data_IF_167106412953
#
_entry.id   IF_167106412953
#
_cell.length_a   1.000
_cell.length_b   1.000
_cell.length_c   1.000
_cell.angle_alpha   90.00
_cell.angle_beta   90.00
_cell.angle_gamma   90.00
#
_symmetry.space_group_name_H-M   'P 1'
#
loop_
_entity.id
_entity.type
_entity.pdbx_description
1 polymer ?
#
# COMPACT_ATOMS: atom_id res chain seq x y z
N UNK A 1 -0.11 -0.88 24.91
CA UNK A 1 0.43 0.16 23.60
C UNK A 1 1.56 -1.01 22.78
N UNK A 2 0.51 -1.21 21.75
CA UNK A 2 1.65 -2.15 20.73
C UNK A 2 2.86 -2.14 20.35
N UNK A 3 4.01 -2.79 20.66
CA UNK A 3 5.23 -1.96 20.58
C UNK A 3 5.52 -2.64 19.19
N UNK A 4 5.62 -1.44 18.19
CA UNK A 4 6.06 -1.49 16.57
C UNK A 4 7.15 -2.17 16.72
N UNK A 5 8.20 -2.88 17.13
CA UNK A 5 9.51 -4.00 17.40
C UNK A 5 8.79 -5.18 17.17
N UNK A 6 7.87 -5.33 18.09
CA UNK A 6 6.96 -6.66 17.85
C UNK A 6 6.24 -7.03 16.85
N UNK A 7 5.52 -5.82 16.27
CA UNK A 7 4.98 -6.08 14.97
C UNK A 7 5.58 -6.63 13.85
N UNK A 8 7.19 -5.75 13.47
CA UNK A 8 8.03 -5.98 12.62
C UNK A 8 9.39 -7.11 12.82
N UNK A 9 9.42 -7.85 14.22
CA UNK A 9 9.86 -8.70 14.07
C UNK A 9 9.67 -9.78 13.60
N UNK A 10 8.82 -10.61 12.61
CA UNK A 10 8.71 -12.04 11.88
C UNK A 10 9.30 -11.39 10.63
N UNK A 11 9.20 -9.95 10.42
CA UNK A 11 10.08 -9.47 9.15
C UNK A 11 11.64 -9.44 8.75
N UNK A 12 12.17 -9.12 10.18
CA UNK A 12 13.65 -8.57 10.46
C UNK A 12 14.59 -9.74 9.55
N UNK A 13 15.88 -9.26 9.21
CA UNK A 13 16.63 -10.20 8.56
C UNK A 13 15.89 -11.21 6.85
N UNK A 14 15.70 -10.66 7.07
CA UNK A 14 15.23 -11.34 5.45
C UNK A 14 14.78 -10.35 4.44
N UNK A 15 14.66 -11.07 3.25
CA UNK A 15 14.05 -9.73 2.11
C UNK A 15 12.26 -10.25 2.23
N UNK A 16 11.72 -9.08 2.04
CA UNK A 16 9.82 -9.32 1.89
C UNK A 16 9.95 -8.89 0.51
N UNK A 17 8.96 -9.50 -0.27
CA UNK A 17 8.50 -9.28 -1.57
C UNK A 17 7.47 -8.50 -1.26
N UNK A 18 6.57 -7.65 -1.55
CA UNK A 18 5.40 -7.06 -1.25
C UNK A 18 4.85 -6.86 -2.84
N UNK A 19 3.49 -6.81 -2.86
CA UNK A 19 2.93 -6.23 -3.99
C UNK A 19 1.87 -4.97 -3.38
N UNK A 20 1.05 -4.20 -4.14
CA UNK A 20 0.69 -3.25 -3.94
C UNK A 20 -0.09 -2.64 -5.34
N UNK A 21 -1.22 -2.26 -5.41
CA UNK A 21 -2.69 -1.85 -6.39
C UNK A 21 -2.27 0.03 -6.15
N UNK A 22 -2.07 0.68 -7.53
CA UNK A 22 -2.51 1.99 -7.87
C UNK A 22 -4.06 1.94 -8.36
N UNK A 23 -5.37 2.30 -7.57
CA UNK A 23 -6.35 2.50 -8.13
C UNK A 23 -6.87 3.93 -8.20
N UNK A 24 -6.89 4.37 -9.64
CA UNK A 24 -8.10 5.81 -9.89
C UNK A 24 -9.07 5.92 -9.89
N UNK A 25 -9.84 6.79 -9.33
CA UNK A 25 -11.46 7.10 -9.60
C UNK A 25 -11.32 8.42 -10.10
N UNK A 26 -11.77 9.18 -10.39
CA UNK A 26 -12.23 10.59 -10.65
C UNK A 26 -11.16 11.90 -10.24
N UNK A 27 -9.53 11.73 -10.81
CA UNK A 27 -7.98 12.03 -10.46
C UNK A 27 -8.17 11.55 -8.87
N UNK A 28 -8.40 11.04 -8.62
CA UNK A 28 -8.27 11.14 -6.91
C UNK A 28 -7.58 8.94 -6.67
N UNK A 29 -6.38 8.88 -6.06
CA UNK A 29 -5.89 7.68 -6.14
C UNK A 29 -6.74 6.62 -4.57
N UNK A 30 -6.99 5.69 -4.61
CA UNK A 30 -7.44 5.41 -3.07
C UNK A 30 -6.35 4.78 -2.20
N UNK A 31 -5.81 4.80 -1.13
CA UNK A 31 -5.02 4.47 -0.16
C UNK A 31 -5.65 4.19 0.85
N UNK A 32 -4.55 3.07 1.74
CA UNK A 32 -4.95 2.72 3.10
C UNK A 32 -4.22 3.50 4.03
N UNK A 33 -4.72 3.54 5.24
CA UNK A 33 -4.21 4.41 6.74
C UNK A 33 -3.42 2.94 7.21
N UNK A 34 -2.01 3.18 7.79
CA UNK A 34 -1.38 2.59 8.56
C UNK A 34 -1.16 2.69 9.79
N UNK A 35 -1.28 2.51 11.03
CA UNK A 35 -0.84 2.93 12.45
C UNK A 35 0.00 2.09 12.96
N UNK A 36 1.23 3.03 13.69
CA UNK A 36 1.93 2.18 14.50
C UNK A 36 3.60 2.12 13.65
N UNK A 37 3.69 2.99 12.10
CA UNK A 37 4.47 2.80 11.70
C UNK A 37 5.04 3.70 11.72
N UNK A 38 4.52 5.03 12.25
CA UNK A 38 5.29 6.20 12.77
C UNK A 38 5.57 6.71 14.13
N UNK A 39 6.50 7.46 14.77
CA UNK A 39 6.38 8.15 15.57
C UNK A 39 5.35 9.02 16.15
N UNK A 40 5.13 8.86 17.20
CA UNK A 40 3.76 10.24 17.17
C UNK A 40 2.23 9.38 16.79
N UNK A 41 2.10 8.47 16.24
CA UNK A 41 1.24 7.58 16.11
C UNK A 41 0.43 8.48 14.53
N UNK A 42 1.29 9.03 14.17
CA UNK A 42 0.68 9.27 12.91
C UNK A 42 0.20 8.51 11.79
N UNK A 43 -0.33 8.49 11.13
CA UNK A 43 -1.05 7.49 9.77
C UNK A 43 0.04 7.40 9.02
N UNK A 44 0.29 6.52 8.48
CA UNK A 44 1.11 6.47 6.56
C UNK A 44 0.46 5.70 6.10
N UNK A 45 0.18 6.35 5.17
CA UNK A 45 -0.29 6.20 3.77
C UNK A 45 0.03 5.52 2.49
N UNK A 46 -0.29 4.60 2.45
CA UNK A 46 0.31 3.70 0.89
C UNK A 46 -0.84 3.44 0.00
N UNK A 47 -0.55 2.51 -1.05
CA UNK A 47 -1.13 2.34 -1.82
C UNK A 47 -1.60 0.91 -1.17
N UNK A 48 -3.16 0.37 -1.63
CA UNK A 48 -3.38 -1.11 -0.80
C UNK A 48 -2.69 -1.81 -1.14
N UNK A 49 -2.45 -3.49 -0.40
CA UNK A 49 -1.26 -3.96 -0.54
C UNK A 49 -0.65 -4.85 0.31
N UNK A 50 0.31 -5.80 0.25
CA UNK A 50 0.45 -6.62 1.56
C UNK A 50 1.86 -7.55 1.18
N UNK A 51 2.04 -8.60 1.62
CA UNK A 51 2.96 -9.58 0.99
C UNK A 51 2.65 -10.63 0.03
N UNK A 52 3.42 -11.11 -0.49
CA UNK A 52 3.29 -12.03 -1.55
C UNK A 52 3.76 -13.08 -0.89
N UNK A 53 2.56 -14.32 -0.93
CA UNK A 53 2.86 -15.35 -0.59
C UNK A 53 2.86 -16.52 -1.88
N UNK A 54 3.93 -17.89 -1.32
CA UNK A 54 4.44 -18.78 -2.13
C UNK A 54 3.21 -19.89 -2.57
N UNK A 55 2.99 -19.70 -3.86
CA UNK A 55 1.94 -20.70 -4.68
C UNK A 55 1.05 -19.94 -5.75
N UNK A 56 0.98 -18.31 -4.85
CA UNK A 56 -0.03 -17.67 -5.74
C UNK A 56 1.23 -16.37 -7.00
N UNK A 57 0.58 -15.91 -8.07
CA UNK A 57 1.07 -15.25 -8.76
C UNK A 57 1.16 -13.68 -8.57
N UNK A 58 1.94 -12.73 -8.80
CA UNK A 58 1.79 -11.70 -8.26
C UNK A 58 0.48 -10.72 -8.53
N UNK A 59 -0.04 -10.76 -9.53
CA UNK A 59 -1.57 -10.38 -9.77
C UNK A 59 -2.32 -11.11 -9.16
N UNK A 60 -2.46 -12.35 -8.81
CA UNK A 60 -3.16 -12.37 -7.68
C UNK A 60 -3.10 -11.92 -6.23
N UNK A 61 -1.96 -12.16 -5.89
CA UNK A 61 -1.48 -10.95 -4.27
C UNK A 61 -2.40 -9.52 -4.40
N UNK A 62 -1.93 -9.38 -5.28
CA UNK A 62 -2.53 -7.88 -5.50
C UNK A 62 -4.29 -8.49 -5.24
N UNK A 63 -4.73 -9.09 -6.22
CA UNK A 63 -6.07 -8.94 -6.08
C UNK A 63 -6.84 -9.75 -4.83
N UNK A 64 -5.92 -10.71 -3.89
CA UNK A 64 -6.11 -10.63 -3.00
C UNK A 64 -6.64 -9.61 -2.16
N UNK A 65 -4.93 -8.62 -1.34
CA UNK A 65 -4.77 -7.82 -0.95
C UNK A 65 -5.59 -6.76 -1.06
N UNK A 66 -6.21 -6.44 -2.16
CA UNK A 66 -6.94 -5.06 -2.62
C UNK A 66 -8.39 -5.41 -1.92
N UNK A 67 -8.61 -7.44 -2.12
CA UNK A 67 -10.32 -7.40 -1.66
C UNK A 67 -9.95 -7.26 0.18
N UNK A 68 -9.15 -8.18 0.42
CA UNK A 68 -8.19 -7.86 2.02
C UNK A 68 -9.07 -6.68 2.75
N UNK A 69 -8.29 -5.90 2.63
CA UNK A 69 -8.31 -4.61 3.11
C UNK A 69 -9.03 -3.31 2.02
N UNK A 70 -9.64 -3.36 1.42
CA UNK A 70 -10.64 -2.48 0.39
C UNK A 70 -11.97 -3.10 0.47
N UNK A 71 -12.48 -4.58 0.25
CA UNK A 71 -13.43 -5.06 0.38
C UNK A 71 -13.62 -4.82 -1.47
N UNK A 72 -12.91 -4.18 -2.22
CA UNK A 72 -12.91 -4.09 -3.33
C UNK A 72 -12.50 -5.36 -4.57
N UNK A 73 -13.06 -6.29 -5.27
CA UNK A 73 -12.32 -7.00 -6.16
C UNK A 73 -12.11 -6.30 -7.90
N UNK A 74 -10.77 -6.32 -7.54
CA UNK A 74 -10.14 -5.86 -8.57
C UNK A 74 -9.16 -6.44 -9.93
N UNK A 75 -8.44 -6.48 -11.15
CA UNK A 75 -7.96 -6.91 -11.87
C UNK A 75 -6.45 -5.66 -11.95
N UNK A 76 -5.78 -6.97 -11.62
CA UNK A 76 -4.03 -6.19 -11.40
C UNK A 76 -3.23 -5.90 -13.04
N UNK A 77 -3.23 -4.63 -13.24
CA UNK A 77 -2.92 -4.75 -14.85
C UNK A 77 -1.07 -4.77 -15.11
N UNK A 78 -1.20 -3.39 -15.28
CA UNK A 78 0.69 -3.09 -15.88
C UNK A 78 1.63 -2.91 -14.31
N UNK A 79 2.47 -2.95 -14.13
CA UNK A 79 3.65 -3.38 -13.12
C UNK A 79 4.38 -1.97 -13.87
N UNK A 80 3.86 -1.20 -12.81
CA UNK A 80 3.98 0.88 -13.21
C UNK A 80 4.91 1.02 -11.75
N UNK A 81 5.50 0.98 -10.90
CA UNK A 81 6.89 1.32 -9.76
C UNK A 81 7.44 -0.15 -9.13
N UNK A 82 8.27 -0.59 -9.28
CA UNK A 82 9.26 -1.35 -8.48
C UNK A 82 9.81 0.01 -7.14
N UNK A 83 9.75 -0.53 -6.04
CA UNK A 83 10.61 -0.15 -4.65
C UNK A 83 11.41 -0.38 -4.54
N UNK A 84 13.27 -0.37 -3.57
CA UNK A 84 13.63 -0.89 -2.64
C UNK A 84 13.28 -0.34 -1.17
N UNK A 85 13.01 -0.69 -0.21
CA UNK A 85 12.57 -0.83 1.07
C UNK A 85 13.73 -0.95 2.05
N UNK A 86 14.98 -0.31 2.52
CA UNK A 86 15.28 -0.55 3.52
C UNK A 86 15.70 0.42 4.97
N UNK A 87 15.50 -0.53 6.39
CA UNK A 87 15.48 0.32 7.07
C UNK A 87 16.16 0.18 8.25
N UNK A 88 16.72 -0.55 9.18
CA UNK A 88 17.56 -1.19 9.96
C UNK A 88 17.86 -2.49 9.40
N UNK A 89 16.94 -3.62 10.08
CA UNK A 89 16.97 -4.93 9.43
C UNK A 89 15.93 -5.48 8.73
N UNK A 90 15.06 -4.15 8.60
CA UNK A 90 13.96 -4.09 7.38
C UNK A 90 14.18 -4.29 5.89
N UNK A 91 13.91 -4.88 4.74
CA UNK A 91 14.43 -5.25 3.92
C UNK A 91 13.04 -5.39 2.61
N UNK A 92 12.95 -4.75 1.62
CA UNK A 92 11.75 -5.34 0.87
C UNK A 92 11.64 -4.69 -0.35
N UNK A 93 11.18 -5.22 -1.11
CA UNK A 93 10.96 -5.31 -2.70
C UNK A 93 9.68 -5.07 -2.57
N UNK A 94 8.85 -3.99 -3.48
CA UNK A 94 7.70 -3.39 -3.40
C UNK A 94 7.47 -3.32 -4.57
N UNK A 95 6.44 -3.95 -5.26
CA UNK A 95 5.89 -4.05 -6.83
C UNK A 95 4.52 -3.36 -6.81
N UNK A 96 4.26 -2.19 -7.52
CA UNK A 96 2.76 -1.38 -7.57
C UNK A 96 2.38 -1.78 -9.28
N UNK A 97 1.05 -2.14 -9.03
CA UNK A 97 0.55 -2.27 -10.21
C UNK A 97 -0.62 -1.54 -10.36
N UNK A 98 -0.76 -1.18 -11.90
CA UNK A 98 -2.24 -0.72 -12.11
C UNK A 98 -3.36 -1.34 -11.35
N UNK A 99 -4.52 -0.89 -10.99
CA UNK A 99 -5.60 -2.12 -10.24
C UNK A 99 -7.31 -0.90 -11.15
N UNK A 100 -7.69 -2.10 -11.46
CA UNK A 100 -8.78 -1.09 -11.90
C UNK A 100 -10.32 -2.38 -10.97
N UNK A 101 -11.02 -1.35 -11.04
CA UNK A 101 -11.98 -2.72 -9.92
C UNK A 101 -13.26 -3.46 -11.38
N UNK A 102 -13.24 -4.43 -10.94
CA UNK A 102 -14.38 -5.18 -11.57
C UNK A 102 -15.93 -4.55 -11.87
N UNK A 103 -16.08 -3.78 -10.66
CA UNK A 103 -17.45 -2.70 -11.06
C UNK A 103 -17.26 -1.48 -10.79
N UNK A 104 -16.79 -0.14 -11.63
CA UNK A 104 -16.44 0.88 -11.14
C UNK A 104 -17.56 1.19 -10.21
N UNK A 105 -18.66 1.07 -9.97
CA UNK A 105 -19.38 1.83 -8.92
C UNK A 105 -19.47 1.34 -7.83
N UNK A 106 -18.52 0.22 -7.41
CA UNK A 106 -18.56 -0.67 -5.94
C UNK A 106 -17.80 0.21 -5.06
N UNK A 107 -17.64 0.45 -3.94
CA UNK A 107 -17.27 1.79 -2.95
C UNK A 107 -16.25 0.72 -2.36
N UNK A 108 -15.36 1.25 -1.77
CA UNK A 108 -14.08 0.56 -0.92
C UNK A 108 -15.02 0.51 0.72
N UNK A 109 -14.69 -0.41 1.26
CA UNK A 109 -14.93 -0.68 2.57
C UNK A 109 -13.95 -1.10 3.53
N UNK A 110 -13.43 -0.28 4.21
CA UNK A 110 -12.61 -0.89 5.28
C UNK A 110 -12.42 -2.04 5.87
N UNK A 111 -11.40 -3.03 5.19
CA UNK A 111 -11.21 -4.84 5.74
C UNK A 111 -10.51 -4.56 6.74
N UNK A 112 -9.84 -5.28 6.84
CA UNK A 112 -8.88 -6.03 7.98
C UNK A 112 -7.72 -6.66 7.10
N UNK A 113 -6.69 -6.82 7.87
CA UNK A 113 -5.14 -7.19 7.70
C UNK A 113 -5.39 -9.17 8.45
N UNK A 114 -5.52 -10.07 7.72
CA UNK A 114 -5.72 -11.48 8.26
C UNK A 114 -4.56 -11.83 8.65
N UNK A 115 -3.33 -11.35 8.60
CA UNK A 115 -1.98 -11.87 8.85
C UNK A 115 -1.95 -10.93 10.36
N UNK A 116 -2.88 -10.03 10.98
CA UNK A 116 -2.84 -9.94 11.79
C UNK A 116 -4.44 -9.72 13.15
N UNK A 117 -4.00 -10.26 14.68
CA UNK A 117 -5.62 -10.27 15.02
C UNK A 117 -6.01 -8.94 15.53
N UNK A 118 -7.38 -8.98 15.46
CA UNK A 118 -8.22 -7.88 15.49
C UNK A 118 -7.79 -6.79 16.22
N UNK A 119 -7.48 -7.11 17.68
CA UNK A 119 -6.50 -5.99 18.27
C UNK A 119 -5.59 -5.28 18.20
N UNK A 120 -4.70 -6.20 16.94
CA UNK A 120 -3.09 -5.60 16.37
C UNK A 120 -3.15 -5.23 14.99
N UNK A 121 -4.65 -4.40 14.37
CA UNK A 121 -4.44 -4.43 12.80
C UNK A 121 -3.84 -2.88 13.08
N UNK A 122 -3.30 -2.88 12.03
CA UNK A 122 -2.27 -1.82 11.52
C UNK A 122 -3.47 -0.69 10.45
N UNK A 123 -4.21 -1.25 9.92
CA UNK A 123 -5.57 -0.88 9.12
C UNK A 123 -6.07 0.06 9.29
N UNK A 124 -6.02 1.38 9.61
CA UNK A 124 -6.91 1.84 10.28
C UNK A 124 -8.38 2.64 9.82
N UNK A 125 -8.44 2.91 8.01
CA UNK A 125 -8.86 3.91 7.08
C UNK A 125 -8.32 3.47 5.95
N UNK A 126 -9.26 4.04 4.83
CA UNK A 126 -9.37 4.21 3.49
C UNK A 126 -9.52 5.70 2.98
N UNK A 127 -9.13 6.36 1.96
CA UNK A 127 -9.78 7.63 1.80
C UNK A 127 -9.11 7.63 0.39
N UNK A 128 -9.64 8.66 -0.50
CA UNK A 128 -9.54 9.12 -1.94
C UNK A 128 -8.47 10.25 -1.68
N UNK A 129 -7.21 10.27 -2.50
CA UNK A 129 -6.56 11.46 -1.71
C UNK A 129 -6.30 12.13 -3.69
N UNK A 130 -6.08 13.41 -4.13
CA UNK A 130 -5.76 13.96 -5.38
C UNK A 130 -4.47 14.26 -5.04
N UNK A 131 -3.42 14.26 -5.95
CA UNK A 131 -2.08 15.06 -5.55
C UNK A 131 -2.25 16.19 -4.78
N UNK A 132 -2.28 17.36 -4.94
CA UNK A 132 -2.88 18.49 -4.27
C UNK A 132 -2.71 18.17 -2.81
N UNK A 133 -3.96 17.23 -2.16
CA UNK A 133 -3.98 16.62 -0.98
C UNK A 133 -2.62 15.91 0.12
N UNK A 134 -2.22 15.00 -1.12
CA UNK A 134 -1.02 14.02 -0.92
C UNK A 134 0.76 15.07 -0.83
N UNK A 135 0.55 16.50 -1.57
CA UNK A 135 1.81 17.27 -1.49
C UNK A 135 1.79 17.87 -0.05
N UNK A 136 -0.01 18.28 0.17
CA UNK A 136 -0.09 18.77 1.92
C UNK A 136 0.40 18.00 3.15
N UNK A 137 0.15 16.57 2.74
CA UNK A 137 0.77 15.71 3.56
C UNK A 137 2.62 15.97 4.34
N UNK A 138 2.85 15.76 5.48
CA UNK A 138 4.58 15.45 5.09
C UNK A 138 5.06 14.13 4.68
N UNK A 139 6.00 14.51 3.74
CA UNK A 139 6.55 13.29 3.28
C UNK A 139 6.94 12.12 4.42
N UNK A 140 6.78 11.94 5.52
CA UNK A 140 7.26 11.04 6.15
C UNK A 140 5.90 10.02 6.12
N UNK A 141 4.61 10.77 6.45
CA UNK A 141 3.19 9.84 5.93
C UNK A 141 3.02 9.11 4.85
N UNK A 142 4.31 9.58 3.48
CA UNK A 142 3.10 9.41 2.70
C UNK A 142 4.99 8.19 1.76
N UNK A 143 3.75 7.21 1.41
CA UNK A 143 4.53 5.69 0.60
C UNK A 143 5.56 6.60 -0.45
N UNK A 144 6.84 6.59 -0.42
CA UNK A 144 7.75 7.25 -1.84
C UNK A 144 7.39 6.88 -3.17
N UNK A 145 6.20 5.61 -3.57
CA UNK A 145 5.63 5.99 -4.95
C UNK A 145 4.65 7.15 -5.19
N UNK A 146 4.35 7.38 -4.10
CA UNK A 146 3.44 8.80 -3.91
C UNK A 146 3.35 10.14 -3.76
N UNK A 147 4.98 10.20 -3.71
CA UNK A 147 5.69 11.53 -3.51
C UNK A 147 6.03 12.01 -4.43
N UNK A 148 5.58 13.33 -4.35
CA UNK A 148 5.85 14.20 -5.64
C UNK A 148 5.23 13.84 -6.69
N UNK A 149 3.81 13.40 -7.02
CA UNK A 149 2.85 13.74 -7.85
C UNK A 149 2.72 14.96 -8.05
N UNK A 150 2.81 15.46 -9.25
CA UNK A 150 2.16 16.90 -9.78
C UNK A 150 0.26 16.61 -10.15
N UNK A 151 0.27 15.29 -10.81
CA UNK A 151 -1.16 14.72 -11.63
C UNK A 151 -1.29 13.25 -10.80
N UNK A 152 -2.01 12.77 -10.96
CA UNK A 152 -2.31 11.22 -11.03
C UNK A 152 -1.66 10.54 -11.96
N UNK A 153 -1.95 10.96 -13.21
CA UNK A 153 -1.02 10.67 -14.61
C UNK A 153 0.02 10.19 -14.10
N UNK A 154 0.99 10.89 -13.15
CA UNK A 154 2.52 10.72 -13.25
C UNK A 154 2.48 9.57 -12.63
N UNK A 155 0.98 8.79 -11.70
CA UNK A 155 2.00 7.88 -10.88
C UNK A 155 1.56 6.43 -12.11
N UNK A 156 1.34 6.38 -13.36
CA UNK A 156 1.18 5.81 -14.63
C UNK A 156 2.36 5.76 -15.21
N UNK A 157 3.33 6.52 -15.26
CA UNK A 157 4.71 6.97 -15.42
C UNK A 157 5.76 5.42 -14.75
N UNK A 158 6.19 4.53 -15.44
CA UNK A 158 6.62 3.47 -15.08
C UNK A 158 8.06 3.98 -14.48
N UNK A 159 7.83 4.15 -13.19
CA UNK A 159 9.62 4.40 -12.23
C UNK A 159 10.11 3.25 -11.23
N UNK A 160 11.34 3.41 -11.31
CA UNK A 160 12.41 2.45 -10.19
C UNK A 160 13.03 3.22 -9.06
N UNK A 161 12.42 3.18 -8.59
CA UNK A 161 13.03 3.62 -6.74
C UNK A 161 14.01 2.70 -6.33
N UNK A 162 15.06 2.64 -6.72
CA UNK A 162 16.37 1.77 -6.25
C UNK A 162 16.93 2.27 -5.39
N UNK A 163 17.67 2.03 -3.99
CA UNK A 163 18.51 2.98 -3.24
C UNK A 163 20.11 2.01 -3.62
#
# INVERSE_FOLDING_TARGET
MINTDDLLLPYTGQVRVRVGGLLLREGTLLLAAHRGLLAGGAPFWSPPGGGWVFGESLREAVRREFLEETGLAVQAGRLLHLHEFRQGELQALELFFEAQPDDPAAQPQLGHDPEHAPERQLLTELAWFSPRQLLALPPAQVHPVLRGLLSVDDVFVPQQLLK
#
